data_IF_332619102021
#
_entry.id   IF_332619102021
#
_cell.length_a   1.000
_cell.length_b   1.000
_cell.length_c   1.000
_cell.angle_alpha   90.00
_cell.angle_beta   90.00
_cell.angle_gamma   90.00
#
_symmetry.space_group_name_H-M   'P 1'
#
loop_
_entity.id
_entity.type
_entity.pdbx_description
1 polymer ?
#
# COMPACT_ATOMS: atom_id res chain seq x y z
N UNK A 1 -36.69 -4.74 9.13
CA UNK A 1 -36.38 -3.52 8.18
C UNK A 1 -35.70 -4.24 7.32
N UNK A 2 -36.11 -4.63 6.37
CA UNK A 2 -35.19 -5.02 4.78
C UNK A 2 -35.07 -3.45 3.93
N UNK A 3 -34.02 -3.49 3.22
CA UNK A 3 -33.52 -2.47 2.36
C UNK A 3 -33.47 -2.61 0.93
N UNK A 4 -34.39 -1.87 0.23
CA UNK A 4 -34.71 -2.31 -1.45
C UNK A 4 -33.31 -2.13 -2.17
N UNK A 5 -32.26 -2.38 -2.99
CA UNK A 5 -31.39 -2.53 -3.49
C UNK A 5 -31.48 -1.20 -4.67
N UNK A 6 -32.52 -0.96 -4.44
CA UNK A 6 -32.97 0.36 -5.38
C UNK A 6 -33.55 1.68 -4.77
N UNK A 7 -33.25 2.00 -3.65
CA UNK A 7 -33.32 3.00 -2.81
C UNK A 7 -32.44 3.61 -3.05
N UNK A 8 -32.87 5.33 -3.64
CA UNK A 8 -32.04 6.51 -3.63
C UNK A 8 -30.50 6.59 -2.75
N UNK A 9 -31.09 6.13 -0.97
CA UNK A 9 -30.21 6.49 -0.18
C UNK A 9 -29.30 5.77 -0.29
N UNK A 10 -29.49 4.35 -0.70
CA UNK A 10 -28.69 2.96 -0.95
C UNK A 10 -28.00 3.21 -1.59
N UNK A 11 -28.26 4.09 -3.07
CA UNK A 11 -27.31 4.26 -4.22
C UNK A 11 -26.50 5.51 -3.46
N UNK A 12 -26.51 6.31 -2.65
CA UNK A 12 -25.52 7.21 -2.34
C UNK A 12 -24.95 6.58 -1.20
N UNK A 13 -25.32 5.80 -0.61
CA UNK A 13 -24.45 4.85 0.39
C UNK A 13 -23.20 3.75 -0.50
N UNK A 14 -23.92 3.64 -1.57
CA UNK A 14 -22.78 2.69 -2.24
C UNK A 14 -21.47 3.75 -2.71
N UNK A 15 -21.92 4.73 -3.23
CA UNK A 15 -20.93 5.34 -3.92
C UNK A 15 -20.15 5.64 -2.73
N UNK A 16 -20.56 6.23 -1.52
CA UNK A 16 -19.67 6.48 -0.51
C UNK A 16 -18.68 5.01 0.25
N UNK A 17 -19.58 3.77 0.14
CA UNK A 17 -18.67 2.75 -0.12
C UNK A 17 -17.34 2.57 -0.54
N UNK A 18 -17.32 3.02 -2.05
CA UNK A 18 -16.67 2.79 -3.19
C UNK A 18 -15.34 3.53 -2.83
N UNK A 19 -15.63 4.67 -2.28
CA UNK A 19 -14.86 6.08 -2.11
C UNK A 19 -13.85 5.06 -1.17
N UNK A 20 -14.38 4.99 -0.44
CA UNK A 20 -14.07 4.44 1.09
C UNK A 20 -13.11 3.43 1.05
N UNK A 21 -13.30 2.16 -0.30
CA UNK A 21 -12.64 1.49 -0.18
C UNK A 21 -11.57 1.37 -1.07
N UNK A 22 -11.95 2.86 -1.76
CA UNK A 22 -10.36 3.44 -2.71
C UNK A 22 -9.38 3.86 -1.59
N UNK A 23 -9.80 4.65 -0.39
CA UNK A 23 -8.97 5.44 0.36
C UNK A 23 -8.47 4.35 0.89
N UNK A 24 -9.02 3.02 1.42
CA UNK A 24 -8.73 1.97 2.22
C UNK A 24 -7.34 1.39 1.49
N UNK A 25 -8.05 0.95 0.31
CA UNK A 25 -6.35 0.52 -0.47
C UNK A 25 -5.07 1.51 -0.61
N UNK A 26 -5.50 2.88 -0.80
CA UNK A 26 -4.71 4.20 -1.20
C UNK A 26 -4.19 4.42 0.65
N UNK A 27 -4.49 4.00 1.86
CA UNK A 27 -3.82 4.17 2.87
C UNK A 27 -3.12 2.89 3.45
N UNK A 28 -3.07 1.90 2.55
CA UNK A 28 -2.39 0.50 3.39
C UNK A 28 -0.71 0.61 3.28
N UNK A 29 -0.61 0.95 1.99
CA UNK A 29 1.39 1.38 1.36
C UNK A 29 1.34 2.40 2.04
N UNK A 30 1.04 2.92 3.00
CA UNK A 30 1.82 3.87 3.95
C UNK A 30 2.19 3.54 5.31
N UNK A 31 2.18 2.13 5.50
CA UNK A 31 2.72 1.87 6.24
C UNK A 31 4.57 1.45 5.75
N UNK A 32 4.62 1.46 5.00
CA UNK A 32 5.94 1.46 4.51
C UNK A 32 6.83 2.60 4.32
N UNK A 33 6.37 3.66 4.59
CA UNK A 33 7.35 4.92 5.03
C UNK A 33 7.05 4.87 6.65
N UNK A 34 7.32 4.39 7.10
CA UNK A 34 7.45 3.94 8.45
C UNK A 34 8.79 3.76 9.16
N UNK A 35 9.54 2.94 8.66
CA UNK A 35 11.07 2.38 8.58
C UNK A 35 11.46 3.86 8.37
N UNK A 36 12.43 4.42 8.88
CA UNK A 36 12.98 5.75 8.65
C UNK A 36 15.23 5.70 9.65
N UNK A 37 15.89 5.69 8.67
CA UNK A 37 17.15 5.77 9.44
C UNK A 37 17.37 7.25 10.32
N UNK A 38 18.31 6.69 11.18
CA UNK A 38 18.52 8.07 12.02
C UNK A 38 20.25 7.84 11.84
N UNK A 39 20.98 8.59 10.63
CA UNK A 39 22.42 8.65 10.57
C UNK A 39 22.93 9.31 11.52
N UNK A 40 22.29 9.86 12.61
CA UNK A 40 23.32 10.51 13.29
C UNK A 40 23.31 9.57 14.43
N UNK A 41 22.59 8.94 15.11
CA UNK A 41 22.63 7.48 15.79
C UNK A 41 23.37 6.29 15.13
N UNK A 42 23.05 6.05 13.50
CA UNK A 42 23.70 4.88 13.08
C UNK A 42 22.69 3.67 13.31
N UNK A 43 21.02 4.44 13.20
CA UNK A 43 20.27 2.89 13.84
C UNK A 43 18.81 3.06 12.83
N UNK A 44 18.14 2.43 12.16
CA UNK A 44 16.82 2.24 12.16
C UNK A 44 15.80 2.57 13.10
N UNK A 45 15.12 3.07 12.94
CA UNK A 45 13.65 3.48 13.64
C UNK A 45 12.71 3.52 12.66
N UNK A 46 11.23 3.84 13.64
CA UNK A 46 10.16 4.12 13.34
C UNK A 46 9.48 5.07 13.46
N UNK A 47 8.81 6.14 12.51
CA UNK A 47 7.99 7.10 12.92
C UNK A 47 6.83 6.79 13.76
N UNK A 48 6.32 6.94 14.99
CA UNK A 48 5.74 6.42 15.60
C UNK A 48 4.61 7.95 15.41
N UNK A 49 4.58 8.98 15.14
CA UNK A 49 3.82 9.88 14.87
C UNK A 49 2.67 9.66 13.56
N UNK A 50 3.76 9.33 12.50
CA UNK A 50 2.95 8.24 11.75
C UNK A 50 2.15 7.19 11.17
N UNK A 51 2.86 6.16 12.17
CA UNK A 51 2.50 4.94 12.76
C UNK A 51 1.16 5.05 13.17
N UNK A 52 0.89 6.21 14.20
CA UNK A 52 -0.54 6.68 15.13
C UNK A 52 -1.66 7.14 14.12
N UNK A 53 -1.02 7.92 13.46
CA UNK A 53 -1.69 9.04 11.73
C UNK A 53 -2.54 7.88 11.22
N UNK A 54 -1.45 6.88 10.49
CA UNK A 54 -2.09 5.64 9.45
C UNK A 54 -2.70 4.87 10.46
N UNK A 55 -2.57 4.48 11.50
CA UNK A 55 -3.57 3.39 11.82
C UNK A 55 -5.18 4.14 12.62
N UNK A 56 -5.01 5.11 12.84
CA UNK A 56 -5.94 5.67 13.37
C UNK A 56 -7.40 6.48 11.63
N UNK A 57 -6.58 6.70 10.73
CA UNK A 57 -7.15 6.42 9.70
C UNK A 57 -7.16 5.24 9.09
N UNK A 58 -6.77 4.29 9.43
CA UNK A 58 -7.41 2.72 8.71
C UNK A 58 -8.54 2.31 9.60
N UNK A 59 -8.01 2.72 10.61
CA UNK A 59 -9.36 2.12 11.87
C UNK A 59 -10.78 3.12 11.61
N UNK A 60 -10.69 4.54 11.23
CA UNK A 60 -11.70 5.43 10.34
C UNK A 60 -12.51 4.49 8.83
N UNK A 61 -11.79 3.88 8.27
CA UNK A 61 -12.31 3.32 7.30
C UNK A 61 -13.13 2.60 7.23
N UNK A 62 -12.76 1.27 8.17
CA UNK A 62 -12.47 0.10 8.87
C UNK A 62 -13.98 -0.12 9.60
N UNK A 63 -13.90 1.20 10.61
CA UNK A 63 -15.54 1.13 10.96
C UNK A 63 -16.58 1.52 10.00
N UNK A 64 -16.13 2.23 8.85
CA UNK A 64 -17.25 2.46 7.72
C UNK A 64 -17.45 1.61 6.95
N UNK A 65 -16.47 0.64 6.73
CA UNK A 65 -16.79 -0.84 5.84
C UNK A 65 -17.08 -1.79 6.59
N UNK A 66 -17.27 -1.78 8.29
CA UNK A 66 -18.19 -2.63 9.03
C UNK A 66 -19.45 -2.72 9.12
N UNK A 67 -20.07 -1.02 8.98
CA UNK A 67 -21.53 -0.58 8.65
C UNK A 67 -22.01 -1.36 7.82
N UNK A 68 -20.81 -1.48 6.34
CA UNK A 68 -21.46 -1.69 5.00
C UNK A 68 -21.52 -3.53 5.23
N UNK A 69 -20.64 -3.97 5.91
CA UNK A 69 -21.08 -5.63 6.38
C UNK A 69 -22.59 -5.67 7.15
N UNK A 70 -22.86 -4.68 8.15
CA UNK A 70 -23.93 -5.12 9.11
C UNK A 70 -25.15 -4.83 7.69
N UNK A 71 -25.04 -3.59 7.22
CA UNK A 71 -25.95 -3.62 6.04
C UNK A 71 -26.00 -4.77 5.13
N UNK A 72 -25.44 -5.40 4.42
CA UNK A 72 -25.20 -6.79 3.94
C UNK A 72 -25.91 -7.68 4.57
N UNK A 73 -26.12 -7.96 5.40
CA UNK A 73 -26.90 -8.95 5.74
C UNK A 73 -28.82 -8.31 5.93
N UNK A 74 -29.00 -7.28 5.72
CA UNK A 74 -30.58 -6.51 5.46
C UNK A 74 -31.08 -6.03 4.06
N UNK A 75 -30.05 -6.09 3.07
CA UNK A 75 -30.70 -5.66 1.82
C UNK A 75 -30.71 -7.33 1.01
N UNK A 76 -31.74 -6.69 0.20
CA UNK A 76 -33.21 -7.77 -0.18
C UNK A 76 -32.13 -7.44 -1.52
N UNK A 77 -32.16 -9.00 -2.45
CA UNK A 77 -31.40 -9.21 -3.80
C UNK A 77 -32.39 -10.13 -4.62
N UNK A 78 -32.27 -9.33 -6.19
CA UNK A 78 -32.89 -10.35 -7.18
C UNK A 78 -32.77 -11.38 -7.44
N UNK A 79 -33.43 -12.31 -7.47
CA UNK A 79 -33.11 -13.46 -7.55
C UNK A 79 -32.46 -14.16 -8.78
N UNK A 80 -31.49 -15.16 -9.04
CA UNK A 80 -30.74 -14.94 -10.76
C UNK A 80 -31.56 -15.75 -11.40
N UNK A 81 -32.45 -16.53 -11.07
CA UNK A 81 -33.80 -17.57 -11.68
C UNK A 81 -34.57 -16.97 -12.51
N UNK A 82 -35.03 -15.52 -11.79
CA UNK A 82 -36.44 -14.63 -11.89
C UNK A 82 -35.72 -13.66 -12.99
N UNK A 83 -34.37 -13.25 -13.06
CA UNK A 83 -34.01 -12.62 -14.66
C UNK A 83 -34.13 -13.22 -15.61
N UNK A 84 -34.33 -14.70 -15.98
CA UNK A 84 -34.03 -14.78 -17.12
C UNK A 84 -35.68 -15.12 -17.70
N UNK A 85 -36.62 -14.89 -16.53
CA UNK A 85 -38.05 -14.72 -17.15
C UNK A 85 -38.30 -13.16 -17.37
N UNK A 86 -37.32 -12.25 -16.88
CA UNK A 86 -37.86 -10.92 -17.07
C UNK A 86 -38.54 -10.32 -16.17
N UNK A 87 -38.96 -10.65 -15.34
CA UNK A 87 -39.81 -10.09 -14.05
C UNK A 87 -39.04 -9.76 -12.54
N UNK A 88 -37.59 -10.66 -12.31
CA UNK A 88 -36.84 -10.05 -11.58
C UNK A 88 -37.81 -9.90 -9.90
N UNK A 89 -37.87 -11.35 -9.05
CA UNK A 89 -38.12 -11.01 -7.55
C UNK A 89 -37.25 -10.95 -7.13
N UNK A 90 -37.81 -9.91 -6.00
CA UNK A 90 -37.09 -9.68 -4.71
C UNK A 90 -37.01 -10.79 -3.70
N UNK A 91 -36.21 -11.16 -3.33
CA UNK A 91 -35.83 -11.87 -2.57
C UNK A 91 -35.46 -11.29 -0.96
N UNK A 92 -37.18 -11.12 -0.06
CA UNK A 92 -36.34 -10.18 1.60
C UNK A 92 -36.95 -11.45 2.50
N UNK A 93 -36.71 -12.26 2.34
CA UNK A 93 -36.49 -13.25 3.45
C UNK A 93 -35.41 -13.53 4.30
N UNK A 94 -34.49 -12.49 5.30
CA UNK A 94 -33.28 -12.71 6.47
C UNK A 94 -32.56 -13.93 6.19
N UNK A 95 -33.24 -14.99 6.62
CA UNK A 95 -32.66 -16.13 6.84
C UNK A 95 -31.76 -16.23 5.13
N UNK A 96 -32.46 -16.15 3.90
CA UNK A 96 -31.75 -16.47 2.69
C UNK A 96 -30.87 -15.06 2.48
N UNK A 97 -31.10 -14.58 2.97
CA UNK A 97 -30.28 -12.69 2.73
C UNK A 97 -28.85 -13.57 3.34
N UNK A 98 -28.94 -13.85 4.54
CA UNK A 98 -27.95 -14.15 5.24
C UNK A 98 -27.25 -15.21 4.65
N UNK A 99 -27.89 -16.25 4.29
CA UNK A 99 -26.74 -17.87 3.80
C UNK A 99 -26.26 -17.19 2.44
N UNK A 100 -26.76 -16.60 1.76
CA UNK A 100 -26.27 -15.84 0.58
C UNK A 100 -24.34 -15.09 0.95
N UNK A 101 -24.94 -14.31 1.33
CA UNK A 101 -23.81 -13.18 2.52
C UNK A 101 -22.78 -14.03 2.71
N UNK A 102 -23.24 -14.79 3.73
CA UNK A 102 -21.80 -15.93 4.48
C UNK A 102 -21.58 -16.73 2.91
N UNK A 103 -22.22 -16.79 2.42
CA UNK A 103 -21.35 -18.15 1.53
C UNK A 103 -20.61 -17.20 0.27
N UNK A 104 -20.70 -15.91 0.35
CA UNK A 104 -19.59 -15.56 -0.95
C UNK A 104 -18.85 -14.70 -0.67
N UNK A 105 -19.74 -14.00 0.58
CA UNK A 105 -18.45 -12.26 0.30
C UNK A 105 -18.20 -12.49 1.76
N UNK A 106 -19.10 -12.59 2.76
CA UNK A 106 -18.64 -12.60 4.50
C UNK A 106 -17.17 -12.46 4.19
N UNK A 107 -16.31 -13.67 4.13
CA UNK A 107 -14.77 -14.01 4.29
C UNK A 107 -13.86 -13.13 3.92
N UNK A 108 -14.04 -12.98 2.69
CA UNK A 108 -13.54 -11.39 2.04
C UNK A 108 -13.78 -10.07 2.74
N UNK A 109 -15.16 -9.81 2.81
CA UNK A 109 -15.09 -8.26 4.07
C UNK A 109 -14.64 -8.81 5.59
N UNK A 110 -14.52 -9.54 6.04
CA UNK A 110 -14.22 -10.38 7.63
C UNK A 110 -12.59 -9.98 7.41
N UNK A 111 -12.00 -10.79 6.37
CA UNK A 111 -10.62 -11.04 6.80
C UNK A 111 -9.73 -9.24 6.27
N UNK A 112 -10.39 -8.61 5.44
CA UNK A 112 -9.83 -7.21 5.21
C UNK A 112 -10.22 -6.40 6.15
N UNK A 113 -11.21 -6.51 7.37
CA UNK A 113 -11.50 -5.21 8.22
C UNK A 113 -10.67 -5.67 9.68
N UNK A 114 -9.97 -7.40 9.53
CA UNK A 114 -9.08 -7.06 10.89
C UNK A 114 -8.02 -6.46 11.03
N UNK A 115 -8.10 -6.12 12.55
CA UNK A 115 -7.50 -5.06 12.66
C UNK A 115 -5.79 -5.22 12.99
N UNK A 116 -5.13 -6.11 12.41
CA UNK A 116 -3.34 -6.19 12.45
C UNK A 116 -2.36 -5.37 12.43
N UNK A 117 -2.63 -4.75 11.55
CA UNK A 117 -1.56 -3.45 11.42
C UNK A 117 -1.62 -3.03 13.04
N UNK A 118 -3.35 -2.69 13.29
CA UNK A 118 -3.39 -1.21 14.52
C UNK A 118 -2.53 -2.28 15.60
N UNK A 119 -2.90 -3.45 15.62
CA UNK A 119 -2.67 -4.40 16.53
C UNK A 119 -0.95 -4.55 17.32
N UNK A 120 -0.69 -4.78 15.52
CA UNK A 120 1.00 -4.30 15.67
C UNK A 120 1.94 -3.43 16.43
N UNK A 121 1.42 -2.12 15.75
CA UNK A 121 1.69 -0.50 15.91
C UNK A 121 1.62 -0.33 16.93
N UNK A 122 -0.06 -1.24 17.58
CA UNK A 122 -0.10 -0.67 19.27
C UNK A 122 0.91 -1.61 19.85
N UNK A 123 1.48 -2.51 20.22
CA UNK A 123 2.23 -3.38 20.41
C UNK A 123 3.61 -2.74 20.44
N UNK A 124 3.95 -2.03 19.02
CA UNK A 124 5.09 -1.41 19.20
C UNK A 124 5.22 0.11 19.83
N UNK A 125 4.62 0.81 19.70
CA UNK A 125 4.31 1.91 20.55
C UNK A 125 3.97 1.94 22.20
N UNK A 126 3.72 0.95 22.52
CA UNK A 126 3.43 0.67 23.91
C UNK A 126 4.78 0.01 24.60
N UNK A 127 5.82 -0.72 23.85
CA UNK A 127 6.78 -1.22 24.51
C UNK A 127 7.92 0.00 24.92
N UNK A 128 8.30 -0.37 26.32
CA UNK A 128 9.48 0.04 26.86
C UNK A 128 10.68 -0.44 26.03
N UNK A 129 10.95 -1.22 25.43
CA UNK A 129 12.07 -1.59 24.76
C UNK A 129 12.10 -1.38 23.59
N UNK A 130 11.67 -0.17 22.53
CA UNK A 130 11.63 0.06 21.17
C UNK A 130 12.60 -0.64 20.62
N UNK A 131 13.89 -0.97 20.62
CA UNK A 131 15.18 -1.36 19.24
C UNK A 131 15.27 -2.84 19.19
N UNK A 132 15.34 -3.60 19.88
CA UNK A 132 14.71 -4.81 19.81
C UNK A 132 13.82 -5.40 19.15
N UNK A 133 12.65 -4.39 18.67
CA UNK A 133 11.33 -4.79 17.95
C UNK A 133 10.99 -4.51 16.76
N UNK A 134 11.89 -3.21 16.62
CA UNK A 134 12.17 -3.04 15.14
C UNK A 134 11.98 -3.04 13.75
N UNK A 135 13.11 -4.44 13.92
CA UNK A 135 12.78 -5.65 12.81
C UNK A 135 11.76 -5.77 13.04
N UNK A 136 11.60 -7.11 14.20
CA UNK A 136 10.66 -8.00 14.15
C UNK A 136 9.34 -7.07 13.40
N UNK A 137 8.78 -5.64 14.39
CA UNK A 137 7.97 -5.04 13.89
C UNK A 137 7.58 -4.65 12.33
N UNK A 138 8.83 -4.08 11.88
CA UNK A 138 8.91 -4.02 10.40
C UNK A 138 8.76 -5.29 9.79
N UNK A 139 9.25 -6.57 9.83
CA UNK A 139 8.85 -7.45 9.26
C UNK A 139 7.10 -7.89 9.42
N UNK A 140 6.79 -8.38 10.38
CA UNK A 140 5.33 -8.44 10.59
C UNK A 140 4.58 -7.45 9.72
N UNK A 141 4.90 -6.10 10.28
CA UNK A 141 4.25 -5.23 9.41
C UNK A 141 4.12 -5.24 7.89
N UNK A 142 5.58 -5.42 7.48
CA UNK A 142 5.08 -5.49 5.40
C UNK A 142 4.31 -6.93 5.46
N UNK A 143 4.58 -8.20 6.14
CA UNK A 143 3.99 -9.18 5.82
C UNK A 143 2.33 -9.15 5.67
N UNK A 144 1.85 -8.53 6.67
CA UNK A 144 0.55 -8.49 7.38
C UNK A 144 -0.08 -7.45 6.54
N UNK A 145 0.55 -6.49 5.84
CA UNK A 145 0.05 -5.20 5.14
C UNK A 145 -0.44 -5.74 3.46
N UNK A 146 0.85 -7.16 3.69
CA UNK A 146 0.82 -7.35 2.21
C UNK A 146 -0.27 -8.54 2.13
N UNK A 147 -0.64 -9.25 3.09
CA UNK A 147 -1.32 -10.50 3.45
C UNK A 147 -3.16 -9.81 2.76
N UNK A 148 -3.26 -8.57 3.87
CA UNK A 148 -4.50 -7.74 4.35
C UNK A 148 -4.85 -7.11 2.70
N UNK A 149 -3.87 -6.89 2.31
CA UNK A 149 -4.08 -5.91 0.71
C UNK A 149 -4.89 -7.05 -0.08
N UNK A 150 -4.58 -7.82 -0.10
CA UNK A 150 -5.05 -9.18 -1.13
C UNK A 150 -7.04 -8.73 -0.81
N UNK A 151 -7.28 -9.03 0.21
CA UNK A 151 -8.82 -9.31 0.43
C UNK A 151 -9.34 -7.74 0.39
N UNK A 152 -8.71 -6.92 0.82
CA UNK A 152 -9.17 -4.95 0.11
C UNK A 152 -8.93 -4.94 -1.05
N UNK A 153 -8.16 -5.28 -1.90
CA UNK A 153 -8.38 -5.12 -2.98
C UNK A 153 -9.66 -6.32 -3.72
N UNK A 154 -9.62 -7.23 -3.59
CA UNK A 154 -10.94 -8.34 -3.50
C UNK A 154 -12.31 -7.70 -3.23
N UNK A 155 -12.57 -6.91 -2.03
CA UNK A 155 -13.96 -5.76 -2.01
C UNK A 155 -14.03 -5.66 -3.10
N UNK A 156 -13.29 -4.83 -4.47
CA UNK A 156 -13.96 -4.30 -5.19
C UNK A 156 -14.84 -5.49 -6.37
N UNK A 157 -14.33 -6.59 -6.54
CA UNK A 157 -15.25 -7.27 -7.03
C UNK A 157 -17.04 -7.54 -6.55
N UNK A 158 -17.42 -7.83 -5.09
CA UNK A 158 -18.81 -7.73 -5.26
C UNK A 158 -18.83 -6.17 -5.29
N UNK A 159 -18.46 -4.87 -5.18
CA UNK A 159 -18.88 -3.36 -5.15
C UNK A 159 -19.05 -3.54 -6.77
N UNK A 160 -18.02 -4.02 -7.68
CA UNK A 160 -18.35 -4.20 -9.08
C UNK A 160 -19.31 -4.48 -10.10
N UNK A 161 -20.35 -5.41 -9.35
CA UNK A 161 -21.20 -6.27 -9.56
C UNK A 161 -22.83 -5.44 -9.46
N UNK A 162 -22.61 -4.35 -8.84
CA UNK A 162 -23.49 -3.62 -8.40
C UNK A 162 -23.58 -2.11 -8.92
N UNK A 163 -22.05 -1.72 -8.94
CA UNK A 163 -21.61 -0.72 -10.13
C UNK A 163 -22.13 -0.92 -11.27
N UNK A 164 -21.53 -2.11 -12.07
CA UNK A 164 -22.53 -2.40 -13.15
C UNK A 164 -23.91 -2.16 -13.49
N UNK A 165 -24.46 -2.45 -12.30
CA UNK A 165 -26.48 -2.24 -12.11
C UNK A 165 -26.51 -0.83 -11.93
N UNK A 166 -25.36 0.38 -11.61
CA UNK A 166 -25.83 1.67 -11.67
C UNK A 166 -24.77 2.29 -12.11
N UNK A 167 -24.37 2.00 -12.91
CA UNK A 167 -22.75 2.35 -14.20
C UNK A 167 -23.48 3.37 -14.75
N UNK A 168 -24.45 2.94 -15.32
CA UNK A 168 -25.52 3.71 -15.96
C UNK A 168 -25.49 5.16 -15.72
N UNK A 169 -25.34 5.48 -14.45
CA UNK A 169 -25.31 7.22 -13.87
C UNK A 169 -23.72 7.08 -13.73
N UNK A 170 -22.59 6.88 -13.89
CA UNK A 170 -21.25 7.59 -13.24
C UNK A 170 -20.38 7.23 -14.70
N UNK A 171 -21.02 6.67 -15.79
CA UNK A 171 -20.26 6.91 -17.08
C UNK A 171 -20.81 7.61 -17.84
N UNK A 172 -21.96 8.46 -17.67
CA UNK A 172 -22.70 9.08 -18.91
C UNK A 172 -21.91 9.84 -19.34
N UNK A 173 -20.65 10.53 -19.03
CA UNK A 173 -19.30 11.31 -19.81
C UNK A 173 -18.00 10.82 -20.29
N UNK A 174 -17.77 10.83 -21.51
CA UNK A 174 -16.49 10.07 -21.29
C UNK A 174 -15.06 10.65 -20.97
N UNK A 175 -15.35 11.80 -20.11
CA UNK A 175 -14.47 12.26 -19.18
C UNK A 175 -14.50 11.99 -18.24
N UNK A 176 -15.46 11.20 -17.68
CA UNK A 176 -15.80 10.54 -16.35
C UNK A 176 -14.77 8.94 -16.04
N UNK A 177 -14.99 8.34 -17.60
CA UNK A 177 -13.92 7.12 -17.96
C UNK A 177 -12.81 7.50 -17.81
N UNK A 178 -12.37 8.26 -18.30
CA UNK A 178 -10.84 8.99 -18.59
C UNK A 178 -10.25 9.42 -17.07
N UNK A 179 -11.25 9.91 -16.50
CA UNK A 179 -10.95 10.29 -14.84
C UNK A 179 -10.75 9.09 -13.90
N UNK A 180 -11.52 8.43 -14.24
CA UNK A 180 -11.51 6.63 -13.23
C UNK A 180 -10.08 6.10 -13.73
N UNK A 181 -9.74 5.96 -14.96
CA UNK A 181 -8.50 5.22 -15.71
C UNK A 181 -7.09 6.24 -15.09
N UNK A 182 -7.11 7.39 -14.81
CA UNK A 182 -6.12 8.17 -14.09
C UNK A 182 -6.32 7.97 -12.89
N UNK A 183 -7.28 7.90 -12.01
CA UNK A 183 -7.27 7.59 -10.44
C UNK A 183 -6.63 6.08 -9.97
N UNK A 184 -6.67 5.11 -10.83
CA UNK A 184 -6.10 3.87 -10.96
C UNK A 184 -4.48 4.19 -11.23
N UNK A 185 -4.67 4.72 -12.19
CA UNK A 185 -3.03 5.00 -12.88
C UNK A 185 -2.47 5.89 -11.34
N UNK A 186 -2.92 6.77 -10.88
CA UNK A 186 -2.19 7.66 -9.85
C UNK A 186 -2.52 6.75 -8.49
N UNK A 187 -3.26 5.58 -8.54
CA UNK A 187 -3.17 4.21 -7.02
C UNK A 187 -2.36 3.85 -7.20
N UNK A 188 -1.58 3.38 -8.63
CA UNK A 188 -0.64 2.66 -8.58
C UNK A 188 0.93 2.89 -8.73
N UNK A 189 1.07 4.27 -9.22
CA UNK A 189 2.12 4.78 -9.38
C UNK A 189 2.33 5.09 -7.60
N UNK A 190 1.27 5.63 -6.85
CA UNK A 190 1.57 5.77 -5.29
C UNK A 190 2.27 4.23 -4.75
N UNK A 191 1.13 2.82 -5.04
CA UNK A 191 2.09 1.78 -4.16
C UNK A 191 3.03 1.25 -4.91
N UNK A 192 3.32 1.97 -6.37
CA UNK A 192 4.62 1.48 -6.99
C UNK A 192 5.93 2.23 -5.72
N UNK A 193 5.53 3.77 -5.63
CA UNK A 193 6.49 4.10 -4.76
C UNK A 193 7.30 4.03 -3.81
N UNK A 194 5.75 3.62 -2.63
CA UNK A 194 5.79 3.30 -1.72
C UNK A 194 6.44 1.93 -1.47
N UNK A 195 6.27 0.68 -2.75
CA UNK A 195 7.14 -0.12 -2.56
C UNK A 195 9.10 0.21 -2.77
N UNK A 196 9.15 0.78 -3.66
CA UNK A 196 9.90 1.70 -3.62
C UNK A 196 11.22 2.25 -2.45
N UNK A 197 10.31 2.73 -1.90
CA UNK A 197 10.98 3.59 -0.14
C UNK A 197 11.08 2.26 0.78
N UNK A 198 10.14 1.34 0.38
CA UNK A 198 10.58 0.40 1.62
C UNK A 198 11.74 -1.03 1.31
N UNK A 199 11.66 -1.18 -0.11
CA UNK A 199 12.89 -1.68 -0.90
C UNK A 199 14.52 -1.19 -0.89
N UNK A 200 14.13 0.58 -1.07
CA UNK A 200 15.40 1.30 -0.44
C UNK A 200 15.81 0.87 1.07
N UNK A 201 15.01 1.45 1.96
CA UNK A 201 15.48 0.85 3.54
C UNK A 201 15.71 -1.00 3.86
N UNK A 202 15.40 -1.52 3.25
CA UNK A 202 15.98 -3.28 2.91
C UNK A 202 17.00 -3.16 2.42
N UNK A 203 17.04 -3.03 1.74
CA UNK A 203 18.97 -2.33 0.61
C UNK A 203 19.97 -1.85 1.64
N UNK A 204 19.71 -1.11 2.29
CA UNK A 204 20.29 -0.16 2.93
C UNK A 204 20.46 -0.88 4.56
N UNK A 205 19.21 -1.49 4.83
CA UNK A 205 19.34 -2.46 5.84
C UNK A 205 20.65 -3.92 5.89
N UNK A 206 19.91 -4.31 4.77
CA UNK A 206 21.01 -5.17 4.03
C UNK A 206 22.70 -4.97 4.38
N UNK A 207 23.05 -3.79 3.83
CA UNK A 207 24.40 -3.44 3.69
C UNK A 207 24.63 -3.27 4.99
N UNK A 208 24.36 -2.56 5.65
CA UNK A 208 24.42 -1.82 7.26
C UNK A 208 24.80 -3.55 8.27
N UNK A 209 24.07 -4.42 7.79
CA UNK A 209 24.33 -5.91 8.43
C UNK A 209 25.15 -6.82 7.96
N UNK A 210 25.53 -6.80 6.53
CA UNK A 210 26.74 -7.24 6.08
C UNK A 210 27.88 -6.54 6.41
N UNK A 211 28.09 -5.20 6.00
CA UNK A 211 28.96 -4.37 6.59
C UNK A 211 29.46 -5.13 8.11
N UNK A 212 27.87 -4.91 9.00
CA UNK A 212 28.14 -5.07 10.44
C UNK A 212 29.21 -6.42 10.86
N UNK A 213 28.27 -7.94 10.13
CA UNK A 213 28.83 -8.68 10.43
C UNK A 213 30.32 -9.31 9.71
N UNK A 214 30.90 -8.99 8.89
CA UNK A 214 31.71 -8.82 8.20
C UNK A 214 33.17 -7.87 8.82
N UNK A 215 32.87 -7.05 9.48
CA UNK A 215 33.56 -6.09 10.49
C UNK A 215 34.12 -6.63 11.58
N UNK A 216 33.16 -7.76 12.25
CA UNK A 216 33.67 -8.25 13.56
C UNK A 216 33.57 -7.17 14.81
N UNK A 217 33.41 -5.94 14.38
CA UNK A 217 33.59 -4.84 15.15
C UNK A 217 32.53 -4.31 15.90
N UNK A 218 31.57 -4.61 15.55
CA UNK A 218 30.09 -3.83 15.61
C UNK A 218 29.12 -5.06 15.99
N UNK A 219 27.81 -4.68 16.94
CA UNK A 219 26.52 -5.27 17.43
C UNK A 219 25.54 -4.68 16.74
N UNK A 220 25.09 -5.73 15.95
CA UNK A 220 23.69 -5.87 14.38
C UNK A 220 22.63 -5.63 15.46
N UNK A 221 22.44 -5.67 16.88
CA UNK A 221 21.41 -5.11 17.95
C UNK A 221 21.34 -3.79 17.67
N UNK A 222 22.37 -3.44 18.14
CA UNK A 222 22.49 -1.63 18.16
C UNK A 222 22.07 -0.71 16.62
N UNK A 223 21.92 -1.32 15.48
CA UNK A 223 22.00 -0.97 14.24
C UNK A 223 20.02 -0.61 14.51
N UNK A 224 19.50 -1.24 15.07
CA UNK A 224 17.65 -0.66 15.35
C UNK A 224 17.79 0.24 16.88
N UNK A 225 16.86 1.84 16.24
CA UNK A 225 16.93 2.78 17.21
C UNK A 225 16.34 1.91 18.40
N UNK A 226 16.43 2.24 19.74
CA UNK A 226 16.01 2.14 21.13
C UNK A 226 16.96 1.69 21.92
N UNK A 227 17.74 0.86 21.46
CA UNK A 227 18.49 0.31 22.20
C UNK A 227 19.94 1.20 23.09
N UNK A 228 19.84 2.72 22.82
CA UNK A 228 20.70 3.98 23.16
C UNK A 228 20.78 3.85 24.70
N UNK A 229 20.15 2.61 25.60
CA UNK A 229 20.50 3.21 26.64
C UNK A 229 20.96 1.88 26.85
N UNK A 230 21.28 0.77 26.16
CA UNK A 230 22.17 -0.01 26.84
C UNK A 230 23.59 0.18 26.91
N UNK A 231 23.96 -0.20 28.07
CA UNK A 231 25.96 -0.03 28.28
C UNK A 231 27.08 -0.47 26.89
N UNK A 232 27.48 -0.09 26.00
CA UNK A 232 28.61 0.12 25.41
C UNK A 232 27.90 1.09 24.10
N UNK A 233 26.49 1.30 23.56
CA UNK A 233 26.22 1.70 22.78
C UNK A 233 27.26 2.97 22.18
N UNK A 234 27.50 4.09 22.89
CA UNK A 234 28.27 5.29 22.49
C UNK A 234 29.92 4.78 21.92
N UNK A 235 30.36 3.83 22.29
CA UNK A 235 31.71 2.80 21.96
C UNK A 235 31.58 2.05 20.77
N UNK A 236 30.27 1.53 20.81
CA UNK A 236 29.97 0.65 19.33
C UNK A 236 29.89 1.53 18.37
N UNK A 237 28.82 3.14 18.71
CA UNK A 237 28.62 4.00 17.82
C UNK A 237 29.49 4.95 17.15
N UNK A 238 30.87 4.98 17.65
CA UNK A 238 31.99 5.54 16.97
C UNK A 238 32.30 4.62 15.89
N UNK A 239 32.74 3.42 15.86
CA UNK A 239 32.71 2.28 15.22
C UNK A 239 32.05 2.26 14.32
N UNK A 240 31.06 1.98 14.58
CA UNK A 240 30.10 1.68 13.03
C UNK A 240 29.68 2.61 12.29
N UNK A 241 30.00 3.88 12.97
CA UNK A 241 30.16 5.15 11.63
C UNK A 241 31.16 5.03 10.48
N UNK A 242 32.33 4.34 11.35
CA UNK A 242 33.22 4.38 10.71
C UNK A 242 33.10 2.76 9.28
N UNK A 243 32.90 2.34 10.48
CA UNK A 243 32.46 0.71 9.31
C UNK A 243 31.43 0.85 8.07
N UNK A 244 30.36 1.37 8.61
CA UNK A 244 29.21 1.31 8.03
C UNK A 244 29.07 2.80 6.79
N UNK A 245 29.61 3.60 7.71
CA UNK A 245 30.26 4.77 6.48
C UNK A 245 30.88 4.46 5.24
N UNK A 246 32.29 3.65 5.76
CA UNK A 246 32.94 2.85 4.75
C UNK A 246 32.72 2.37 3.74
N UNK A 247 31.48 1.04 4.50
CA UNK A 247 30.89 0.28 3.55
C UNK A 247 30.10 0.12 2.33
N UNK A 248 29.14 1.01 3.52
CA UNK A 248 27.93 1.75 1.99
C UNK A 248 27.50 2.84 2.09
N UNK A 249 28.67 3.93 1.86
CA UNK A 249 28.70 5.09 1.46
C UNK A 249 27.40 5.00 0.10
N UNK A 250 27.16 6.34 -0.35
CA UNK A 250 26.54 6.51 -1.43
C UNK A 250 27.57 7.10 -2.16
N UNK A 251 28.18 6.49 -3.01
CA UNK A 251 29.33 6.81 -4.17
C UNK A 251 28.90 6.99 -5.87
N UNK A 252 28.92 7.68 -6.66
CA UNK A 252 28.69 7.18 -7.94
C UNK A 252 29.70 6.93 -8.25
N UNK A 253 30.89 6.38 -7.99
CA UNK A 253 31.74 5.87 -8.11
C UNK A 253 31.75 4.31 -9.36
N UNK A 254 32.69 4.46 -10.25
CA UNK A 254 32.45 3.17 -11.38
C UNK A 254 32.60 1.55 -10.27
N UNK A 255 33.01 1.54 -9.34
CA UNK A 255 33.09 1.06 -8.39
C UNK A 255 32.66 0.75 -7.10
N UNK A 256 31.51 0.86 -6.96
CA UNK A 256 30.95 1.26 -5.28
C UNK A 256 30.90 0.33 -4.68
N UNK A 257 31.14 0.41 -3.26
CA UNK A 257 31.56 -0.90 -2.48
C UNK A 257 30.59 -1.51 -1.97
N UNK A 258 29.20 -0.78 -1.87
CA UNK A 258 27.87 -1.52 -1.88
C UNK A 258 26.87 -0.45 -3.25
N UNK A 259 26.36 -1.67 -4.48
CA UNK A 259 25.59 -1.16 -5.39
C UNK A 259 23.75 -1.11 -5.17
N UNK A 260 23.45 0.30 -4.45
CA UNK A 260 22.30 0.30 -4.40
C UNK A 260 20.85 0.20 -5.66
N UNK A 261 21.77 -0.18 -7.25
CA UNK A 261 20.99 -0.03 -7.86
C UNK A 261 19.71 1.06 -8.23
N UNK A 262 18.25 0.64 -8.42
CA UNK A 262 17.08 1.46 -8.70
C UNK A 262 17.33 2.08 -6.82
N UNK A 263 17.80 2.06 -6.19
CA UNK A 263 17.26 2.59 -5.02
C UNK A 263 18.33 3.05 -4.60
N UNK A 264 19.33 4.28 -5.16
CA UNK A 264 20.37 5.06 -4.83
C UNK A 264 20.01 6.08 -4.93
N UNK A 265 18.82 6.65 -5.30
CA UNK A 265 18.57 7.86 -5.39
C UNK A 265 17.46 7.83 -4.01
N UNK A 266 17.04 7.12 -3.70
CA UNK A 266 16.68 7.18 -2.70
C UNK A 266 17.67 7.63 -1.21
N UNK A 267 18.96 7.15 -1.29
CA UNK A 267 19.93 7.30 -0.97
C UNK A 267 20.59 8.88 -0.57
N UNK A 268 20.80 8.91 -2.16
CA UNK A 268 21.60 10.30 -2.26
C UNK A 268 20.68 11.47 -2.28
N UNK A 269 19.15 11.35 -1.92
CA UNK A 269 18.02 12.38 -1.48
C UNK A 269 18.08 12.88 -0.20
N UNK A 270 18.62 11.34 0.64
CA UNK A 270 18.14 11.65 1.97
C UNK A 270 16.60 11.23 2.37
N UNK A 271 15.88 10.86 1.68
CA UNK A 271 14.78 10.46 2.06
C UNK A 271 14.68 9.69 3.04
N UNK A 272 14.82 8.75 2.97
CA UNK A 272 14.82 7.34 3.66
C UNK A 272 15.13 7.75 5.40
N UNK A 273 16.09 8.99 5.27
CA UNK A 273 15.88 9.63 6.64
C UNK A 273 15.16 10.81 7.47
N UNK A 274 14.48 10.99 6.23
CA UNK A 274 13.34 12.32 6.16
C UNK A 274 11.90 11.77 7.38
N UNK A 275 11.84 12.21 8.14
CA UNK A 275 10.75 12.41 8.94
C UNK A 275 9.57 13.54 8.50
N UNK A 276 10.00 14.36 7.11
CA UNK A 276 8.46 14.98 6.71
C UNK A 276 7.98 14.32 6.13
N UNK A 277 6.67 13.36 5.98
CA UNK A 277 6.35 12.68 5.53
C UNK A 277 5.18 13.09 4.47
N UNK A 278 5.08 14.35 4.06
CA UNK A 278 4.61 14.99 2.87
C UNK A 278 5.81 15.05 1.61
N UNK A 279 6.98 15.17 2.18
CA UNK A 279 7.92 15.62 0.77
C UNK A 279 8.45 13.77 0.57
N UNK A 280 8.35 12.88 1.94
CA UNK A 280 8.30 11.87 1.48
C UNK A 280 7.96 10.90 0.30
N UNK A 281 5.91 11.73 0.53
CA UNK A 281 5.27 10.94 0.09
C UNK A 281 5.35 11.07 -1.44
N UNK A 282 5.25 12.72 -1.88
CA UNK A 282 5.15 12.90 -2.86
C UNK A 282 6.76 12.48 -3.49
N UNK A 283 7.84 12.79 -3.13
CA UNK A 283 9.07 12.33 -3.85
C UNK A 283 8.75 10.78 -4.43
N UNK A 284 7.88 10.11 -3.39
CA UNK A 284 8.17 8.53 -3.77
C UNK A 284 6.97 8.18 -4.89
N UNK A 285 5.79 9.31 -5.02
CA UNK A 285 4.44 9.38 -5.83
C UNK A 285 5.13 9.19 -7.05
N UNK A 286 5.95 10.74 -7.54
CA UNK A 286 6.51 10.97 -8.50
C UNK A 286 7.63 9.72 -9.02
N UNK A 287 8.60 9.37 -8.06
CA UNK A 287 9.18 8.15 -8.43
C UNK A 287 8.36 7.02 -9.33
N UNK A 288 7.38 6.60 -8.88
CA UNK A 288 6.56 5.54 -9.09
C UNK A 288 5.86 5.99 -10.42
N UNK A 289 5.30 7.68 -10.41
CA UNK A 289 4.73 8.07 -11.92
C UNK A 289 5.76 8.02 -12.80
N UNK A 290 7.12 8.37 -13.03
CA UNK A 290 7.92 8.35 -13.65
C UNK A 290 8.17 6.97 -14.33
N UNK A 291 8.24 6.16 -13.30
CA UNK A 291 9.17 4.75 -13.79
C UNK A 291 7.86 3.59 -14.69
N UNK A 292 6.64 4.15 -14.07
CA UNK A 292 4.91 3.47 -15.19
C UNK A 292 5.05 4.16 -16.17
N UNK A 293 5.24 5.26 -15.93
CA UNK A 293 4.81 6.36 -17.63
C UNK A 293 5.95 6.49 -18.29
N UNK A 294 7.30 5.86 -18.17
CA UNK A 294 8.00 5.41 -18.77
C UNK A 294 8.53 3.82 -19.00
N UNK A 295 7.60 3.14 -18.64
CA UNK A 295 7.96 1.36 -18.70
C UNK A 295 9.49 0.97 -18.08
N UNK A 296 9.47 1.78 -17.21
CA UNK A 296 10.95 1.51 -16.28
C UNK A 296 12.29 1.78 -17.39
N UNK A 297 12.10 2.11 -18.23
CA UNK A 297 13.58 2.59 -19.39
C UNK A 297 14.92 3.44 -18.93
N UNK A 298 14.45 3.95 -17.58
CA UNK A 298 15.40 4.67 -16.95
C UNK A 298 15.80 3.87 -15.71
N UNK A 299 15.41 2.86 -15.72
CA UNK A 299 15.69 2.07 -14.24
C UNK A 299 17.67 1.05 -14.65
N UNK A 300 18.25 2.11 -13.69
CA UNK A 300 19.13 0.66 -13.77
C UNK A 300 19.44 -0.05 -12.68
N UNK A 301 19.47 -1.12 -12.71
CA UNK A 301 19.45 -2.35 -11.88
C UNK A 301 20.55 -2.70 -11.48
N UNK A 302 20.99 -3.29 -9.98
CA UNK A 302 22.28 -4.17 -9.39
C UNK A 302 21.74 -5.60 -10.20
N UNK A 303 22.75 -6.36 -9.46
CA UNK A 303 22.67 -8.00 -9.92
C UNK A 303 21.93 -8.58 -8.88
N UNK A 304 20.88 -7.19 -7.65
CA UNK A 304 19.72 -8.29 -6.57
C UNK A 304 18.86 -8.82 -7.38
N UNK A 305 18.41 -10.26 -6.92
CA UNK A 305 17.25 -10.82 -7.63
C UNK A 305 16.14 -9.52 -7.29
N UNK A 306 15.70 -9.29 -6.00
CA UNK A 306 14.57 -9.03 -5.60
C UNK A 306 14.31 -7.41 -6.45
N UNK A 307 15.30 -6.76 -6.13
CA UNK A 307 15.29 -5.49 -6.76
C UNK A 307 14.98 -5.86 -9.24
N UNK A 308 15.64 -6.99 -9.65
CA UNK A 308 15.16 -6.90 -11.21
C UNK A 308 13.91 -7.34 -11.09
N UNK A 309 13.39 -8.24 -10.26
CA UNK A 309 12.05 -8.89 -9.94
C UNK A 309 11.25 -7.58 -10.30
N UNK A 310 11.76 -6.60 -9.23
CA UNK A 310 10.39 -5.42 -9.03
C UNK A 310 10.60 -4.42 -10.28
N UNK A 311 11.97 -4.47 -10.62
CA UNK A 311 11.42 -3.56 -12.01
C UNK A 311 10.75 -4.19 -13.48
N UNK A 312 11.03 -5.80 -12.92
CA UNK A 312 10.38 -6.65 -14.13
C UNK A 312 8.99 -6.25 -14.21
N UNK A 313 8.57 -6.19 -12.99
CA UNK A 313 6.76 -5.86 -12.14
C UNK A 313 6.30 -4.62 -13.05
N UNK A 314 7.35 -3.33 -12.27
CA UNK A 314 7.01 -2.41 -12.85
C UNK A 314 6.99 -1.74 -14.02
N UNK A 315 7.71 -2.41 -15.09
CA UNK A 315 7.78 -2.28 -16.65
C UNK A 315 6.81 -3.03 -17.28
N UNK A 316 5.55 -4.44 -16.88
CA UNK A 316 5.00 -4.69 -17.17
C UNK A 316 3.35 -3.82 -16.70
N UNK A 317 3.66 -3.61 -15.22
CA UNK A 317 2.62 -2.99 -14.91
C UNK A 317 2.27 -1.37 -15.64
N UNK A 318 3.27 -0.79 -15.67
CA UNK A 318 3.58 0.45 -16.64
C UNK A 318 2.98 0.55 -18.14
N UNK A 319 3.35 -1.23 -18.53
CA UNK A 319 3.16 -1.40 -20.49
C UNK A 319 1.15 -1.48 -20.12
N UNK A 320 1.19 -2.65 -19.27
CA UNK A 320 -0.90 -2.32 -19.04
C UNK A 320 -1.73 -0.95 -18.90
N UNK A 321 -0.93 -0.45 -18.03
CA UNK A 321 -1.72 1.25 -17.52
C UNK A 321 -1.39 1.73 -18.54
N UNK A 322 -0.22 2.36 -18.36
CA UNK A 322 -0.70 2.68 -19.96
C UNK A 322 -1.15 2.46 -21.55
N UNK A 323 -1.52 1.24 -21.53
CA UNK A 323 -2.01 1.18 -23.02
C UNK A 323 -3.71 1.10 -22.54
N UNK A 324 -4.10 0.54 -21.42
CA UNK A 324 -5.51 0.81 -20.75
C UNK A 324 -5.98 2.20 -20.19
N UNK A 325 -4.68 3.51 -20.69
CA UNK A 325 -4.90 4.71 -20.43
C UNK A 325 -5.53 4.94 -22.09
N UNK A 326 -4.39 4.91 -22.32
CA UNK A 326 -4.47 5.62 -24.19
C UNK A 326 -6.11 4.93 -24.89
N UNK A 327 -5.70 3.99 -24.69
CA UNK A 327 -7.13 3.12 -25.40
C UNK A 327 -8.27 3.79 -25.14
N UNK A 328 -8.42 3.71 -23.90
CA UNK A 328 -9.75 4.67 -23.25
C UNK A 328 -10.22 5.69 -23.59
N UNK A 329 -8.75 6.85 -23.60
CA UNK A 329 -8.91 8.09 -24.26
C UNK A 329 -9.40 8.52 -24.85
N UNK A 330 -8.82 7.20 -26.42
CA UNK A 330 -9.13 7.46 -27.84
C UNK A 330 -10.73 7.06 -28.05
N UNK A 331 -11.32 6.30 -27.29
CA UNK A 331 -12.54 5.88 -27.24
C UNK A 331 -13.13 6.99 -26.56
N UNK A 332 -12.94 7.67 -25.61
CA UNK A 332 -13.90 8.68 -24.87
C UNK A 332 -13.72 9.70 -26.00
N UNK A 333 -12.11 9.97 -27.34
CA UNK A 333 -12.45 11.37 -27.74
C UNK A 333 -13.13 10.77 -28.82
N UNK A 334 -13.21 10.12 -29.48
CA UNK A 334 -14.05 9.49 -31.31
C UNK A 334 -15.48 9.08 -30.59
N UNK A 335 -15.89 8.90 -29.35
CA UNK A 335 -17.71 9.27 -29.35
C UNK A 335 -17.75 10.11 -28.65
N UNK A 336 -17.22 11.14 -28.01
CA UNK A 336 -17.26 12.85 -28.05
C UNK A 336 -17.56 13.41 -28.84
N UNK A 337 -16.84 13.54 -30.11
CA UNK A 337 -16.87 13.92 -31.31
C UNK A 337 -17.78 13.21 -32.44
N UNK A 338 -18.64 12.34 -32.06
CA UNK A 338 -20.13 12.40 -32.83
C UNK A 338 -21.61 12.04 -31.73
N UNK A 339 -20.82 13.56 -31.15
CA UNK A 339 -22.09 14.64 -30.63
C UNK A 339 -21.94 15.78 -31.44
#
# INVERSE_FOLDING_TARGET
>A
MIFDPQDKSLLLWNRLLIISCILSVSVDPLFFYLPVFNYRMACLGMDTNLAATITTMRTLLDVFYLIRMALQFRIAYVAPSSRVFGRGELVIDPAQIATRYLSRYFIVDFLSVLPLPQIVVWKYINNKRKGSEVLATKQALLIIVFLQYIPRFARFLPLGSDLKKTAGSFAESAFAGAAYYLLWYMLASHIAGAFWYLLAIERKDTCWREACILSGKCNIDFLYCGNKALPGFHGWRRISDEVLGNKCSVSKDDNPRFNYGIYFQAMSSDIVSSRSFVSKFFYCLWWGLQNLSTLGQGLLTSTYPLEVIFSILLAIAGLILFALLIGNMQTALNNGANI
#
